data_IF_259601793025
#
_entry.id   IF_259601793025
#
_cell.length_a   1.000
_cell.length_b   1.000
_cell.length_c   1.000
_cell.angle_alpha   90.00
_cell.angle_beta   90.00
_cell.angle_gamma   90.00
#
_symmetry.space_group_name_H-M   'P 1'
#
loop_
_entity.id
_entity.type
_entity.pdbx_description
1 polymer ?
#
# COMPACT_ATOMS: atom_id res chain seq x y z
N UNK A 1 49.63 20.98 -38.25
CA UNK A 1 50.69 22.06 -38.39
C UNK A 1 51.96 21.75 -39.38
N UNK A 2 51.34 22.82 -40.88
CA UNK A 2 50.32 24.18 -40.95
C UNK A 2 50.88 23.69 -42.28
N UNK A 3 50.09 24.14 -43.10
CA UNK A 3 49.89 24.20 -44.60
C UNK A 3 49.49 26.24 -44.58
N UNK A 4 49.26 26.49 -43.75
CA UNK A 4 48.55 27.77 -43.79
C UNK A 4 49.92 28.79 -43.38
N UNK A 5 51.25 28.34 -42.69
CA UNK A 5 52.13 28.94 -42.95
C UNK A 5 53.45 28.72 -43.72
N UNK A 6 52.95 27.60 -44.34
CA UNK A 6 53.46 27.01 -46.03
C UNK A 6 52.75 27.87 -47.18
N UNK A 7 51.91 28.64 -46.90
CA UNK A 7 51.47 29.47 -47.85
C UNK A 7 52.18 30.70 -48.50
N UNK A 8 52.24 30.43 -49.78
CA UNK A 8 53.36 31.90 -50.33
C UNK A 8 52.12 32.76 -50.49
N UNK A 9 51.06 32.65 -50.86
CA UNK A 9 50.51 33.42 -51.30
C UNK A 9 48.87 33.93 -50.19
N UNK A 10 48.51 35.35 -49.99
CA UNK A 10 47.93 36.27 -48.95
C UNK A 10 46.35 35.33 -49.13
N UNK A 11 46.09 34.60 -50.48
CA UNK A 11 44.72 34.45 -50.53
C UNK A 11 44.55 33.27 -49.92
N UNK A 12 45.97 32.25 -50.05
CA UNK A 12 45.14 31.20 -49.40
C UNK A 12 45.57 30.93 -47.79
N UNK A 13 46.44 32.10 -47.35
CA UNK A 13 46.33 31.74 -45.90
C UNK A 13 45.19 32.24 -45.41
N UNK A 14 44.32 33.13 -46.05
CA UNK A 14 43.36 34.47 -45.49
C UNK A 14 42.13 32.45 -45.48
N UNK A 15 41.87 31.87 -46.47
CA UNK A 15 41.42 30.39 -46.82
C UNK A 15 41.57 29.71 -45.59
N UNK A 16 42.84 29.63 -45.37
CA UNK A 16 42.99 28.45 -44.30
C UNK A 16 42.88 29.05 -43.00
N UNK A 17 42.90 30.30 -42.75
CA UNK A 17 42.46 30.59 -41.43
C UNK A 17 40.71 30.80 -41.16
N UNK A 18 39.85 31.13 -42.03
CA UNK A 18 38.74 30.74 -42.08
C UNK A 18 38.42 29.68 -41.66
N UNK A 19 39.11 28.45 -42.81
CA UNK A 19 38.74 26.84 -42.05
C UNK A 19 39.25 26.91 -40.27
N UNK A 20 40.43 27.28 -40.09
CA UNK A 20 40.31 27.16 -38.86
C UNK A 20 39.43 27.56 -37.44
N UNK A 21 39.59 29.42 -37.61
CA UNK A 21 38.48 29.45 -37.44
C UNK A 21 36.76 28.58 -36.93
N UNK A 22 36.28 28.57 -38.26
CA UNK A 22 35.10 27.55 -38.83
C UNK A 22 34.89 26.30 -37.89
N UNK A 23 36.38 25.60 -38.15
CA UNK A 23 36.43 24.25 -37.11
C UNK A 23 36.21 24.37 -35.51
N UNK A 24 37.12 25.32 -34.94
CA UNK A 24 36.99 25.48 -33.60
C UNK A 24 35.97 26.29 -33.12
N UNK A 25 35.10 26.86 -33.63
CA UNK A 25 33.57 27.50 -33.69
C UNK A 25 32.70 26.07 -33.61
N UNK A 26 32.75 25.13 -34.08
CA UNK A 26 32.16 24.32 -34.65
C UNK A 26 32.44 22.94 -33.11
N UNK A 27 33.86 23.08 -32.90
CA UNK A 27 33.96 22.27 -32.06
C UNK A 27 33.80 22.75 -30.84
N UNK A 28 34.15 24.13 -30.36
CA UNK A 28 33.57 24.40 -29.12
C UNK A 28 31.75 24.16 -28.76
N UNK A 29 31.10 24.55 -29.92
CA UNK A 29 29.67 24.38 -30.01
C UNK A 29 28.97 22.98 -29.53
N UNK A 30 29.86 22.06 -30.16
CA UNK A 30 29.33 20.85 -30.27
C UNK A 30 30.07 20.53 -28.53
N UNK A 31 30.90 20.69 -27.77
CA UNK A 31 31.68 20.42 -26.95
C UNK A 31 29.96 20.94 -25.46
N UNK A 32 30.08 22.20 -25.97
CA UNK A 32 28.34 22.98 -24.67
C UNK A 32 27.88 22.45 -24.55
N UNK A 33 27.24 21.74 -26.18
CA UNK A 33 25.94 21.39 -26.11
C UNK A 33 25.87 19.67 -25.62
N UNK A 34 27.43 19.00 -25.53
CA UNK A 34 27.31 17.51 -24.75
C UNK A 34 27.52 18.17 -23.37
N UNK A 35 28.12 19.38 -22.66
CA UNK A 35 28.31 19.43 -21.58
C UNK A 35 26.86 19.28 -20.63
N UNK A 36 25.79 20.50 -21.73
CA UNK A 36 24.32 20.65 -21.16
C UNK A 36 23.87 19.77 -21.27
N UNK A 37 23.60 18.29 -22.32
CA UNK A 37 22.98 17.48 -22.39
C UNK A 37 23.62 16.81 -20.67
N UNK A 38 25.05 16.75 -20.87
CA UNK A 38 25.67 15.38 -19.45
C UNK A 38 24.66 16.44 -18.13
N UNK A 39 24.96 17.82 -18.18
CA UNK A 39 24.40 18.02 -17.07
C UNK A 39 22.94 18.06 -17.02
N UNK A 40 22.21 18.22 -18.29
CA UNK A 40 20.10 17.73 -18.01
C UNK A 40 20.64 16.01 -17.58
N UNK A 41 21.32 15.24 -17.17
CA UNK A 41 21.39 13.83 -16.96
C UNK A 41 19.92 13.45 -17.57
N UNK A 42 19.90 13.03 -19.06
CA UNK A 42 18.84 12.04 -19.81
C UNK A 42 19.07 11.13 -19.25
N UNK A 43 17.59 10.23 -18.45
CA UNK A 43 17.89 8.79 -18.39
C UNK A 43 17.24 8.32 -19.64
N UNK A 44 18.39 7.23 -19.78
CA UNK A 44 17.19 6.20 -20.84
C UNK A 44 16.85 4.36 -19.80
N UNK A 45 15.70 3.92 -20.12
CA UNK A 45 14.90 3.01 -19.20
C UNK A 45 15.09 1.99 -20.81
N UNK A 46 15.68 0.85 -20.45
CA UNK A 46 16.16 -0.27 -21.18
C UNK A 46 14.92 -1.30 -20.42
N UNK A 47 13.83 -1.97 -21.31
CA UNK A 47 13.14 -2.41 -20.31
C UNK A 47 13.33 -4.07 -21.33
N UNK A 48 13.45 -4.87 -20.31
CA UNK A 48 13.74 -6.90 -20.64
C UNK A 48 12.90 -7.28 -19.86
N UNK A 49 12.40 -7.58 -20.60
CA UNK A 49 11.13 -9.18 -19.88
C UNK A 49 12.31 -10.01 -20.04
N UNK A 50 12.63 -10.62 -18.58
CA UNK A 50 13.35 -12.42 -18.59
C UNK A 50 12.24 -12.96 -17.51
N UNK A 51 12.32 -14.79 -18.30
CA UNK A 51 11.81 -15.46 -17.83
C UNK A 51 12.58 -15.87 -16.99
N UNK A 52 12.31 -16.78 -15.80
CA UNK A 52 12.52 -17.24 -14.42
C UNK A 52 11.83 -18.10 -13.97
N UNK A 53 12.43 -19.10 -13.95
CA UNK A 53 12.08 -20.62 -13.45
C UNK A 53 10.81 -20.90 -12.10
N UNK A 54 10.91 -20.00 -11.08
CA UNK A 54 9.95 -19.51 -9.77
C UNK A 54 9.91 -18.31 -9.60
N UNK A 55 9.40 -17.12 -9.54
CA UNK A 55 8.64 -15.96 -8.72
C UNK A 55 7.93 -15.89 -7.55
N UNK A 56 8.45 -15.17 -6.30
CA UNK A 56 7.78 -15.42 -5.52
C UNK A 56 5.93 -14.95 -5.88
N UNK A 57 4.98 -15.40 -5.04
CA UNK A 57 3.89 -14.88 -5.61
C UNK A 57 3.73 -13.46 -4.79
N UNK A 58 3.32 -12.30 -5.91
CA UNK A 58 2.88 -11.38 -5.31
C UNK A 58 1.97 -10.94 -3.62
N UNK A 59 2.49 -10.00 -2.87
CA UNK A 59 1.44 -10.11 -1.81
C UNK A 59 -0.28 -10.08 -2.03
N UNK A 60 -0.79 -11.02 -2.07
CA UNK A 60 -2.28 -10.62 -2.75
C UNK A 60 -3.00 -10.65 -1.10
N UNK A 61 -3.63 -9.26 -0.65
CA UNK A 61 -4.69 -9.55 0.62
C UNK A 61 -5.75 -9.47 0.56
N UNK A 62 -6.87 -10.03 1.14
CA UNK A 62 -8.36 -10.22 1.01
C UNK A 62 -9.06 -9.86 2.05
N UNK A 63 -9.88 -9.09 1.23
CA UNK A 63 -11.22 -8.21 2.58
C UNK A 63 -12.32 -8.43 2.69
N UNK A 64 -13.03 -8.83 3.62
CA UNK A 64 -14.41 -8.62 3.15
C UNK A 64 -14.81 -7.24 3.06
N UNK A 65 -16.11 -7.23 2.18
CA UNK A 65 -16.71 -5.99 1.81
C UNK A 65 -17.33 -5.33 2.75
N UNK A 66 -17.79 -6.34 3.69
CA UNK A 66 -18.26 -5.78 5.24
C UNK A 66 -17.34 -5.53 6.05
N UNK A 67 -16.61 -4.84 6.89
CA UNK A 67 -15.89 -4.99 7.76
C UNK A 67 -16.28 -4.85 9.12
N UNK A 68 -17.80 -4.17 9.33
CA UNK A 68 -18.37 -4.11 10.06
C UNK A 68 -19.37 -5.34 10.77
N UNK A 69 -19.10 -6.32 10.32
CA UNK A 69 -19.82 -7.52 10.39
C UNK A 69 -19.36 -8.99 11.22
N UNK A 70 -20.12 -8.15 12.52
CA UNK A 70 -19.76 -9.08 13.53
C UNK A 70 -20.47 -9.82 14.00
N UNK A 71 -20.41 -10.98 15.01
CA UNK A 71 -21.60 -11.99 15.52
C UNK A 71 -22.08 -10.86 16.48
N UNK A 72 -23.01 -10.19 16.42
CA UNK A 72 -23.88 -9.04 17.33
C UNK A 72 -24.07 -9.76 18.69
N UNK A 73 -24.94 -10.68 18.54
CA UNK A 73 -25.59 -11.62 19.41
C UNK A 73 -24.11 -11.93 20.92
N UNK A 74 -23.30 -12.37 20.34
CA UNK A 74 -21.71 -12.75 21.40
C UNK A 74 -21.21 -11.55 21.86
N UNK A 75 -21.30 -10.46 20.98
CA UNK A 75 -20.47 -8.92 21.48
C UNK A 75 -21.18 -8.36 21.92
N UNK A 76 -23.25 -8.46 22.19
CA UNK A 76 -23.64 -7.93 22.85
C UNK A 76 -23.73 -8.35 24.53
N UNK A 77 -23.45 -9.84 24.44
CA UNK A 77 -23.27 -10.65 25.65
C UNK A 77 -22.28 -9.94 26.35
N UNK A 78 -21.23 -9.79 25.77
CA UNK A 78 -19.59 -9.37 26.00
C UNK A 78 -20.12 -8.33 26.61
N UNK A 79 -20.51 -6.87 26.01
CA UNK A 79 -21.09 -5.75 26.66
C UNK A 79 -21.75 -5.55 27.52
N UNK A 80 -22.50 -6.28 27.59
CA UNK A 80 -23.50 -6.29 28.89
C UNK A 80 -23.01 -6.75 30.53
N UNK A 81 -22.36 -8.25 30.13
CA UNK A 81 -21.33 -8.81 30.93
C UNK A 81 -20.38 -7.71 31.70
N UNK A 82 -19.89 -6.99 30.74
CA UNK A 82 -18.68 -5.61 30.97
C UNK A 82 -19.32 -4.09 31.50
N UNK A 83 -20.49 -4.30 30.89
CA UNK A 83 -20.76 -2.78 30.87
C UNK A 83 -22.53 -2.50 32.30
N UNK A 84 -23.14 -3.62 31.76
CA UNK A 84 -24.01 -3.69 32.79
C UNK A 84 -25.10 -2.44 32.19
N UNK A 85 -26.51 -3.19 31.93
CA UNK A 85 -27.96 -2.08 32.03
C UNK A 85 -27.89 -1.70 30.90
N UNK A 86 -27.11 -2.09 29.33
CA UNK A 86 -27.30 -1.34 28.43
C UNK A 86 -28.62 -1.93 27.11
N UNK A 87 -29.80 -1.33 26.53
CA UNK A 87 -30.42 -1.87 25.56
C UNK A 87 -29.73 -1.95 24.42
N UNK A 88 -30.04 -3.01 23.53
CA UNK A 88 -29.66 -3.51 22.11
C UNK A 88 -29.36 -2.15 21.27
N UNK A 89 -30.45 -1.04 21.23
CA UNK A 89 -30.28 -0.08 20.28
C UNK A 89 -28.85 0.74 20.73
N UNK A 90 -28.75 0.71 21.86
CA UNK A 90 -27.39 1.79 22.60
C UNK A 90 -26.70 0.88 22.30
N UNK A 91 -26.41 -0.72 22.43
CA UNK A 91 -25.52 -1.44 22.21
C UNK A 91 -24.79 -1.50 20.44
N UNK A 92 -25.65 -1.08 19.62
CA UNK A 92 -25.80 -0.65 18.02
C UNK A 92 -24.76 0.31 18.07
N UNK A 93 -25.20 1.64 18.40
CA UNK A 93 -24.59 2.76 18.72
C UNK A 93 -23.30 2.40 19.30
N UNK A 94 -23.27 1.77 20.09
CA UNK A 94 -21.89 2.30 20.62
C UNK A 94 -20.81 1.21 19.56
N UNK A 95 -21.31 0.12 19.69
CA UNK A 95 -20.27 -0.68 18.26
C UNK A 95 -20.06 0.04 16.87
N UNK A 96 -20.97 1.24 16.11
CA UNK A 96 -20.85 2.41 15.58
C UNK A 96 -20.47 3.35 16.30
N UNK A 97 -20.24 3.53 16.74
CA UNK A 97 -19.17 4.66 17.69
C UNK A 97 -17.74 3.82 17.74
N UNK A 98 -17.42 2.58 17.82
CA UNK A 98 -16.25 2.50 18.62
C UNK A 98 -15.78 2.10 16.65
N UNK A 99 -16.35 1.71 16.00
CA UNK A 99 -16.15 1.12 14.27
C UNK A 99 -15.85 2.37 13.56
N UNK A 100 -16.36 3.28 14.06
CA UNK A 100 -16.26 4.87 13.46
C UNK A 100 -15.02 5.66 13.58
N UNK A 101 -15.09 5.77 15.59
CA UNK A 101 -13.67 6.61 16.01
C UNK A 101 -12.08 4.92 15.35
N UNK A 102 -12.40 4.18 14.63
CA UNK A 102 -11.72 3.49 14.84
C UNK A 102 -10.92 3.62 12.84
N UNK A 103 -12.09 4.21 12.31
CA UNK A 103 -11.51 4.85 11.17
C UNK A 103 -11.90 3.55 10.14
N UNK A 104 -12.99 2.87 10.21
CA UNK A 104 -13.27 2.05 9.54
C UNK A 104 -15.08 2.35 8.72
N UNK A 105 -15.17 2.42 7.24
CA UNK A 105 -16.26 2.43 6.19
C UNK A 105 -17.59 2.17 6.69
N UNK A 106 -18.75 2.85 6.37
CA UNK A 106 -19.93 2.37 6.43
C UNK A 106 -20.58 2.59 7.75
N UNK A 107 -19.77 4.04 7.99
CA UNK A 107 -20.53 4.76 9.59
C UNK A 107 -21.36 6.09 9.31
N UNK A 108 -22.33 6.23 8.05
CA UNK A 108 -22.99 7.18 7.65
C UNK A 108 -23.50 7.88 8.69
N UNK A 109 -24.59 7.32 9.91
CA UNK A 109 -25.42 7.12 10.86
C UNK A 109 -24.74 7.87 12.16
N UNK A 110 -23.51 7.84 12.07
CA UNK A 110 -22.73 9.05 13.46
C UNK A 110 -23.07 10.16 13.07
N UNK A 111 -23.01 10.86 12.33
CA UNK A 111 -23.29 12.75 11.93
C UNK A 111 -24.36 13.12 12.53
N UNK A 112 -25.48 12.01 12.78
CA UNK A 112 -27.19 12.20 13.19
C UNK A 112 -26.77 12.19 14.73
N UNK A 113 -25.38 11.94 15.57
CA UNK A 113 -25.62 11.63 16.98
C UNK A 113 -25.22 13.05 17.65
N UNK A 114 -26.31 13.35 18.09
CA UNK A 114 -26.02 14.99 19.47
C UNK A 114 -24.69 14.77 20.01
N UNK A 115 -23.71 16.18 20.44
CA UNK A 115 -22.85 15.65 21.02
C UNK A 115 -22.30 14.67 22.56
N UNK A 116 -23.66 15.32 23.23
CA UNK A 116 -24.03 14.96 24.51
C UNK A 116 -24.07 12.99 24.44
N UNK A 117 -24.58 12.65 23.49
CA UNK A 117 -24.69 11.53 23.44
C UNK A 117 -23.63 10.45 22.70
N UNK A 118 -22.82 11.32 22.11
CA UNK A 118 -20.95 10.91 21.52
C UNK A 118 -20.66 11.18 23.12
N UNK A 119 -20.53 11.87 24.02
CA UNK A 119 -20.13 11.77 25.07
C UNK A 119 -19.92 10.85 25.58
N UNK A 120 -21.22 10.39 26.17
CA UNK A 120 -22.12 9.18 26.74
C UNK A 120 -21.52 8.15 26.14
N UNK A 121 -21.38 7.78 25.09
CA UNK A 121 -21.19 6.32 24.15
C UNK A 121 -19.47 6.49 24.67
N UNK A 122 -18.74 7.47 24.52
CA UNK A 122 -17.52 7.69 25.05
C UNK A 122 -17.14 7.00 26.15
N UNK A 123 -18.14 7.11 27.08
CA UNK A 123 -18.17 6.59 28.38
C UNK A 123 -17.96 5.42 28.67
N UNK A 124 -19.56 4.89 27.63
CA UNK A 124 -19.60 3.32 27.75
C UNK A 124 -18.18 3.14 27.02
N UNK A 125 -17.95 2.98 25.87
CA UNK A 125 -16.63 2.33 25.04
C UNK A 125 -15.43 2.65 26.42
N UNK A 126 -15.09 3.42 27.06
CA UNK A 126 -13.88 3.34 28.27
C UNK A 126 -14.38 2.30 28.93
N UNK A 127 -15.46 2.25 29.34
CA UNK A 127 -16.02 1.40 30.57
C UNK A 127 -15.58 -0.42 29.74
N UNK A 128 -16.24 -0.09 28.52
CA UNK A 128 -16.18 -1.79 27.22
C UNK A 128 -14.98 -1.74 27.81
N UNK A 129 -13.73 -1.04 27.33
CA UNK A 129 -12.41 -1.62 27.24
C UNK A 129 -11.41 -1.55 28.21
N UNK A 130 -11.93 -1.28 29.49
CA UNK A 130 -11.51 -1.96 30.66
C UNK A 130 -9.77 -1.70 30.50
N UNK A 131 -9.46 -0.09 30.27
CA UNK A 131 -8.16 0.04 30.24
C UNK A 131 -7.55 -0.48 28.88
N UNK A 132 -7.47 -1.54 28.04
CA UNK A 132 -6.77 -2.18 27.22
C UNK A 132 -6.48 -0.60 26.01
N UNK A 133 -5.41 -0.84 25.15
CA UNK A 133 -5.03 0.27 24.13
C UNK A 133 -6.43 0.05 23.18
N UNK A 134 -6.74 0.71 22.45
CA UNK A 134 -7.77 1.17 21.05
C UNK A 134 -6.94 0.34 20.17
N UNK A 135 -5.64 0.16 20.23
CA UNK A 135 -6.06 -1.24 18.51
C UNK A 135 -5.44 -2.28 19.17
N UNK A 136 -5.15 -2.63 20.66
CA UNK A 136 -5.53 -4.20 21.29
C UNK A 136 -6.83 -4.72 21.48
N UNK A 137 -7.90 -3.48 22.23
CA UNK A 137 -8.78 -3.91 21.72
C UNK A 137 -9.69 -4.17 20.50
N UNK A 138 -9.48 -3.46 19.45
CA UNK A 138 -9.69 -3.75 18.24
C UNK A 138 -9.41 -5.15 17.89
N UNK A 139 -7.96 -5.64 17.57
CA UNK A 139 -7.78 -6.84 17.63
C UNK A 139 -8.64 -7.90 18.77
N UNK A 140 -8.60 -7.81 19.71
CA UNK A 140 -9.02 -8.88 20.49
C UNK A 140 -10.89 -8.72 19.96
N UNK A 141 -11.39 -7.77 20.20
CA UNK A 141 -12.88 -7.94 19.26
C UNK A 141 -13.15 -8.39 17.98
N UNK A 142 -12.33 -7.97 17.36
CA UNK A 142 -12.00 -8.65 15.79
C UNK A 142 -11.86 -10.22 15.94
N UNK A 143 -10.90 -10.80 16.82
CA UNK A 143 -10.39 -12.27 16.83
C UNK A 143 -11.63 -12.97 17.37
N UNK A 144 -12.62 -11.93 18.35
CA UNK A 144 -13.18 -12.80 19.12
C UNK A 144 -14.66 -13.33 18.38
N UNK A 145 -14.98 -11.85 17.58
CA UNK A 145 -16.49 -12.13 17.07
C UNK A 145 -16.53 -11.34 15.73
N UNK A 146 -15.34 -11.41 14.97
CA UNK A 146 -15.09 -10.94 14.17
C UNK A 146 -15.16 -12.09 12.99
N UNK A 147 -14.87 -12.14 11.16
CA UNK A 147 -14.39 -13.46 10.48
C UNK A 147 -13.79 -13.96 10.91
N UNK A 148 -13.73 -15.62 10.69
CA UNK A 148 -12.63 -15.84 11.14
C UNK A 148 -12.07 -16.44 9.49
N UNK A 149 -10.68 -16.95 9.27
CA UNK A 149 -10.27 -16.98 8.25
C UNK A 149 -10.95 -18.53 7.68
N UNK A 150 -11.12 -19.30 8.73
CA UNK A 150 -12.21 -20.54 7.82
C UNK A 150 -13.77 -20.33 7.37
N UNK A 151 -13.92 -19.05 7.41
CA UNK A 151 -15.47 -18.70 7.30
C UNK A 151 -15.56 -17.87 5.88
N UNK A 152 -14.17 -17.51 5.51
CA UNK A 152 -14.09 -16.49 4.55
C UNK A 152 -13.34 -17.80 3.28
N UNK A 153 -12.50 -18.56 4.32
CA UNK A 153 -11.62 -19.97 2.56
C UNK A 153 -12.27 -21.11 2.65
N UNK A 154 -12.60 -21.51 1.75
CA UNK A 154 -13.27 -22.99 1.77
C UNK A 154 -12.35 -23.91 1.77
N UNK A 155 -11.49 -23.84 0.68
CA UNK A 155 -10.01 -24.42 0.09
C UNK A 155 -9.66 -23.18 -0.50
N UNK A 156 -8.06 -23.52 -0.66
CA UNK A 156 -6.99 -23.17 -1.32
C UNK A 156 -6.20 -23.93 -1.85
N UNK A 157 -5.74 -23.59 -3.35
CA UNK A 157 -5.36 -24.13 -3.92
C UNK A 157 -3.89 -23.68 -4.82
N UNK A 158 -2.65 -23.90 -4.33
CA UNK A 158 -1.65 -23.10 -4.94
C UNK A 158 -0.81 -24.29 -5.71
N UNK A 159 -0.19 -23.69 -7.11
CA UNK A 159 0.15 -24.98 -8.24
C UNK A 159 -0.24 -26.44 -8.20
N UNK A 160 -1.94 -26.52 -8.25
CA UNK A 160 -2.39 -27.89 -8.35
C UNK A 160 -2.31 -28.74 -6.61
N UNK A 161 -1.65 -28.33 -6.12
CA UNK A 161 -1.93 -28.73 -4.49
C UNK A 161 -2.62 -27.67 -3.70
N UNK A 162 -3.41 -28.63 -2.79
CA UNK A 162 -4.30 -28.12 -1.91
C UNK A 162 -3.60 -27.88 -0.38
N UNK A 163 -3.69 -26.90 -0.16
CA UNK A 163 -3.29 -26.07 0.99
C UNK A 163 -4.07 -25.76 2.20
N UNK A 164 -3.90 -25.54 3.54
CA UNK A 164 -4.23 -24.93 4.86
C UNK A 164 -4.54 -23.57 4.55
N UNK A 165 -5.45 -23.07 3.85
CA UNK A 165 -5.57 -20.89 4.04
C UNK A 165 -5.20 -20.96 4.96
N UNK A 166 -5.21 -21.19 6.42
CA UNK A 166 -5.25 -20.30 7.28
C UNK A 166 -3.83 -20.62 7.81
N UNK A 167 -3.05 -21.41 7.64
CA UNK A 167 -1.96 -22.12 8.30
C UNK A 167 -0.99 -21.82 7.26
N UNK A 168 -1.22 -22.03 6.00
CA UNK A 168 -0.20 -22.41 5.01
C UNK A 168 -0.06 -20.94 4.40
N UNK A 169 -1.38 -20.60 3.99
CA UNK A 169 -1.12 -19.31 2.71
C UNK A 169 -1.70 -18.30 3.09
N UNK A 170 -2.58 -17.59 4.18
CA UNK A 170 -2.67 -16.53 4.63
C UNK A 170 -2.47 -16.42 5.84
N UNK A 171 -2.46 -14.99 6.76
CA UNK A 171 -2.34 -14.50 7.66
C UNK A 171 -3.37 -13.00 7.80
N UNK A 172 -3.49 -13.13 8.88
CA UNK A 172 -4.23 -11.88 9.75
C UNK A 172 -3.76 -11.06 9.07
N UNK A 173 -4.37 -9.64 8.92
CA UNK A 173 -3.73 -8.27 8.90
C UNK A 173 -4.64 -7.09 9.19
N UNK A 174 -4.77 -6.46 9.71
CA UNK A 174 -5.33 -5.18 10.05
C UNK A 174 -4.98 -4.38 8.74
N UNK A 175 -5.58 -3.94 7.81
CA UNK A 175 -6.13 -2.88 7.30
C UNK A 175 -7.15 -1.62 7.13
N UNK A 176 -6.37 -0.53 7.12
CA UNK A 176 -7.04 0.72 7.22
C UNK A 176 -8.08 0.69 6.94
N UNK A 177 -9.73 1.31 6.61
CA UNK A 177 -11.17 1.31 6.55
C UNK A 177 -12.00 -0.01 6.09
N UNK A 178 -11.15 -0.90 6.06
CA UNK A 178 -11.18 -2.91 6.03
C UNK A 178 -11.53 -3.44 6.95
N UNK A 179 -10.86 -2.86 7.99
CA UNK A 179 -10.57 -4.21 8.93
C UNK A 179 -9.46 -4.83 8.97
N UNK A 180 -10.39 -6.21 9.72
CA UNK A 180 -9.42 -7.27 9.76
C UNK A 180 -9.34 -8.09 8.21
N UNK A 181 -8.51 -8.51 7.50
CA UNK A 181 -8.20 -8.56 6.23
C UNK A 181 -6.89 -9.94 6.26
N UNK A 182 -6.71 -10.45 5.23
CA UNK A 182 -5.99 -11.91 5.46
C UNK A 182 -5.04 -11.72 4.26
N UNK A 183 -3.70 -11.78 4.56
CA UNK A 183 -2.36 -11.35 3.09
C UNK A 183 -1.66 -12.69 3.08
N UNK A 184 -1.63 -12.97 2.15
CA UNK A 184 -0.49 -14.28 1.84
C UNK A 184 0.34 -14.09 2.70
N UNK A 185 1.65 -14.80 2.89
CA UNK A 185 2.89 -15.54 3.70
C UNK A 185 3.85 -14.96 2.88
N UNK A 186 4.96 -14.17 3.79
CA UNK A 186 5.66 -14.08 2.53
C UNK A 186 6.55 -15.34 2.04
N UNK A 187 7.41 -15.50 1.36
CA UNK A 187 7.69 -16.09 0.49
C UNK A 187 7.39 -17.57 0.01
N UNK A 188 5.57 -17.24 -0.46
CA UNK A 188 5.12 -18.67 -1.55
C UNK A 188 5.89 -18.06 -2.83
N UNK A 189 6.35 -19.18 -3.87
CA UNK A 189 6.49 -19.39 -4.36
C UNK A 189 5.34 -19.86 -5.61
N UNK A 190 5.65 -19.16 -6.73
CA UNK A 190 4.25 -19.44 -7.68
C UNK A 190 4.93 -20.94 -8.51
N UNK A 191 4.18 -21.63 -9.02
CA UNK A 191 4.25 -23.36 -9.19
C UNK A 191 5.43 -23.25 -10.00
N UNK A 192 6.49 -23.49 -10.60
CA UNK A 192 7.86 -23.98 -11.16
C UNK A 192 7.26 -24.35 -12.34
N UNK A 193 6.92 -23.58 -13.57
CA UNK A 193 6.99 -24.31 -14.72
C UNK A 193 7.83 -25.13 -15.51
N UNK A 194 7.92 -26.54 -15.16
CA UNK A 194 8.22 -27.51 -16.05
C UNK A 194 8.69 -27.47 -17.72
#
# INVERSE_FOLDING_TARGET
>A
MSQALLSKSLQLRVFWWMVLVLCTCCGTATTVLVIIEYIRGPTASSTTIRLVPSLELPAITICPKVPDAFNFDALYRDMNEKIGGINTDVARDLVSYWIGGSGLENMDGLPEFNQTYMQMLGQLYDRWRRSIGTKQFFQEIQEKFGYKCTDLFVNCELGGKKHNCCDAIFRSRPVMRRGLCYQTKPQLNQAKII
#
